data_IF_888170847144
#
_entry.id   IF_888170847144
#
_cell.length_a   1.000
_cell.length_b   1.000
_cell.length_c   1.000
_cell.angle_alpha   90.00
_cell.angle_beta   90.00
_cell.angle_gamma   90.00
#
_symmetry.space_group_name_H-M   'P 1'
#
loop_
_entity.id
_entity.type
_entity.pdbx_description
1 polymer ?
#
# COMPACT_ATOMS: atom_id res chain seq x y z
N UNK A 1 -16.36 55.54 -36.58
CA UNK A 1 -15.47 55.37 -35.23
C UNK A 1 -16.23 54.84 -34.52
N UNK A 2 -15.93 53.52 -33.86
CA UNK A 2 -16.76 52.68 -32.78
C UNK A 2 -15.92 53.44 -31.41
N UNK A 3 -16.00 53.03 -30.20
CA UNK A 3 -17.82 52.41 -29.77
C UNK A 3 -18.20 52.98 -28.34
N UNK A 4 -18.84 52.61 -27.91
CA UNK A 4 -19.25 52.05 -26.65
C UNK A 4 -20.55 51.43 -26.11
N UNK A 5 -20.63 49.93 -26.44
CA UNK A 5 -21.46 49.16 -25.99
C UNK A 5 -21.45 48.29 -24.64
N UNK A 6 -21.82 48.70 -23.48
CA UNK A 6 -20.83 47.94 -21.94
C UNK A 6 -21.07 46.83 -22.55
N UNK A 7 -20.04 45.78 -22.77
CA UNK A 7 -20.33 44.15 -22.32
C UNK A 7 -20.19 44.04 -21.07
N UNK A 8 -21.46 43.74 -20.63
CA UNK A 8 -21.09 42.96 -18.86
C UNK A 8 -21.32 41.18 -19.14
N UNK A 9 -20.29 40.93 -19.68
CA UNK A 9 -20.24 39.15 -19.40
C UNK A 9 -19.71 39.05 -17.96
N UNK A 10 -20.62 37.73 -17.95
CA UNK A 10 -20.48 36.82 -16.91
C UNK A 10 -21.14 36.98 -15.18
N UNK A 11 -22.16 36.13 -15.32
CA UNK A 11 -21.47 34.78 -14.00
C UNK A 11 -22.26 33.83 -14.14
N UNK A 12 -22.54 33.25 -14.98
CA UNK A 12 -22.91 31.69 -15.00
C UNK A 12 -22.23 31.23 -13.77
N UNK A 13 -22.27 31.06 -12.39
CA UNK A 13 -21.79 30.44 -11.57
C UNK A 13 -21.80 28.72 -11.64
N UNK A 14 -21.16 28.04 -12.17
CA UNK A 14 -20.79 26.71 -12.45
C UNK A 14 -20.89 25.75 -11.30
N UNK A 15 -22.00 25.15 -11.72
CA UNK A 15 -22.30 24.15 -10.52
C UNK A 15 -21.30 22.81 -10.47
N UNK A 16 -19.70 22.63 -10.38
CA UNK A 16 -19.24 21.63 -10.38
C UNK A 16 -18.40 21.89 -9.10
N UNK A 17 -18.32 22.21 -7.85
CA UNK A 17 -17.77 22.14 -6.41
C UNK A 17 -18.30 20.97 -5.86
N UNK A 18 -19.74 20.69 -5.19
CA UNK A 18 -20.17 20.41 -4.22
C UNK A 18 -20.09 19.17 -4.30
N UNK A 19 -19.43 17.63 -4.36
CA UNK A 19 -19.60 16.39 -4.08
C UNK A 19 -18.63 16.03 -3.15
N UNK A 20 -17.80 16.67 -2.64
CA UNK A 20 -16.86 16.33 -1.19
C UNK A 20 -17.42 15.52 -0.50
N UNK A 21 -17.10 14.45 0.33
CA UNK A 21 -17.85 14.09 1.47
C UNK A 21 -17.67 14.81 2.88
N UNK A 22 -18.60 15.33 3.61
CA UNK A 22 -18.55 16.27 4.99
C UNK A 22 -17.85 15.62 6.04
N UNK A 23 -17.62 14.31 6.11
CA UNK A 23 -16.88 13.45 7.03
C UNK A 23 -16.10 11.86 5.64
N UNK A 24 -14.87 11.57 6.00
CA UNK A 24 -14.51 10.72 5.85
C UNK A 24 -14.06 9.75 6.99
N UNK A 25 -14.73 8.53 7.03
CA UNK A 25 -13.73 7.83 8.11
C UNK A 25 -13.35 7.00 7.88
N UNK A 26 -11.73 6.27 8.32
CA UNK A 26 -10.83 5.40 8.09
C UNK A 26 -11.08 3.99 8.93
N UNK A 27 -11.50 3.12 8.73
CA UNK A 27 -11.23 1.84 10.14
C UNK A 27 -10.20 1.20 9.28
N UNK A 28 -8.88 1.55 10.76
CA UNK A 28 -7.57 0.97 10.32
C UNK A 28 -6.96 -0.15 11.51
N UNK A 29 -5.80 -0.68 11.75
CA UNK A 29 -5.75 -1.25 12.34
C UNK A 29 -4.30 -0.20 12.97
N UNK A 30 -4.61 -0.24 14.43
CA UNK A 30 -3.62 0.67 15.35
C UNK A 30 -2.72 -0.43 16.04
N UNK A 31 -3.06 -1.10 16.64
CA UNK A 31 -2.16 -2.09 17.50
C UNK A 31 -2.06 -3.19 16.38
N UNK A 32 -0.75 -3.58 16.99
CA UNK A 32 -0.03 -4.43 15.57
C UNK A 32 0.24 -6.11 16.99
N UNK A 33 0.06 -7.20 16.88
CA UNK A 33 0.21 -8.20 17.80
C UNK A 33 1.75 -8.63 17.30
N UNK A 34 2.45 -9.54 18.53
CA UNK A 34 3.64 -10.08 18.31
C UNK A 34 3.62 -11.47 17.54
N UNK A 35 2.58 -12.59 17.46
CA UNK A 35 2.46 -13.16 16.76
C UNK A 35 1.17 -13.18 15.96
N UNK A 36 1.41 -12.91 15.01
CA UNK A 36 0.27 -13.10 13.98
C UNK A 36 -0.64 -14.49 13.96
N UNK A 37 -0.31 -15.49 14.28
CA UNK A 37 -1.25 -16.88 14.61
C UNK A 37 -1.92 -16.89 15.19
N UNK A 38 -2.28 -15.88 15.91
CA UNK A 38 -3.14 -15.26 17.39
C UNK A 38 -4.31 -14.86 16.72
N UNK A 39 -4.30 -14.74 15.44
CA UNK A 39 -5.47 -13.78 14.89
C UNK A 39 -6.70 -14.92 14.34
N UNK A 40 -7.61 -15.41 15.19
CA UNK A 40 -8.20 -16.47 14.40
C UNK A 40 -9.39 -16.23 13.80
N UNK A 41 -9.76 -14.62 13.63
CA UNK A 41 -10.62 -14.17 13.16
C UNK A 41 -10.56 -13.76 12.05
N UNK A 42 -11.05 -14.80 10.96
CA UNK A 42 -10.70 -14.33 9.66
C UNK A 42 -11.19 -12.86 8.73
N UNK A 43 -12.14 -11.92 9.54
CA UNK A 43 -12.32 -10.59 9.11
C UNK A 43 -11.01 -9.63 9.50
N UNK A 44 -10.19 -10.08 11.10
CA UNK A 44 -9.30 -9.65 11.51
C UNK A 44 -8.36 -9.47 11.03
N UNK A 45 -8.27 -10.94 10.69
CA UNK A 45 -6.64 -10.97 9.88
C UNK A 45 -7.08 -10.42 8.12
N UNK A 46 -8.21 -10.13 8.17
CA UNK A 46 -8.63 -9.63 6.54
C UNK A 46 -8.03 -8.35 6.68
N UNK A 47 -8.87 -7.75 7.60
CA UNK A 47 -8.20 -6.15 7.91
C UNK A 47 -6.79 -5.82 8.32
N UNK A 48 -5.66 -6.59 9.01
CA UNK A 48 -4.79 -7.08 8.94
C UNK A 48 -3.03 -6.82 8.29
N UNK A 49 -4.23 -7.75 7.40
CA UNK A 49 -2.99 -8.02 5.66
C UNK A 49 -3.50 -7.01 4.73
N UNK A 50 -4.65 -6.06 4.88
CA UNK A 50 -4.62 -5.06 4.29
C UNK A 50 -4.29 -3.76 4.76
N UNK A 51 -3.99 -4.02 6.14
CA UNK A 51 -3.52 -2.37 6.91
C UNK A 51 -1.93 -3.13 6.26
N UNK A 52 -1.40 -4.14 6.30
CA UNK A 52 -0.01 -4.02 6.33
C UNK A 52 0.50 -3.77 4.71
N UNK A 53 -0.54 -4.66 3.42
CA UNK A 53 -0.24 -4.58 2.32
C UNK A 53 -0.37 -2.77 1.99
N UNK A 54 -1.47 -2.03 2.54
CA UNK A 54 -0.78 -0.48 2.73
C UNK A 54 -0.02 -0.21 2.98
N UNK A 55 0.71 -0.40 4.17
CA UNK A 55 2.46 -0.12 4.22
C UNK A 55 3.31 -0.62 3.70
N UNK A 56 3.09 -1.83 3.15
CA UNK A 56 3.69 -2.23 1.92
C UNK A 56 3.81 -1.41 0.52
N UNK A 57 3.43 -0.97 -0.07
CA UNK A 57 3.16 0.20 -1.09
C UNK A 57 3.27 1.62 -1.07
N UNK A 58 3.20 1.71 0.64
CA UNK A 58 3.34 3.05 0.93
C UNK A 58 4.86 3.25 0.51
N UNK A 59 4.92 4.94 0.17
CA UNK A 59 6.24 5.54 0.43
C UNK A 59 7.26 5.62 0.81
N UNK A 60 7.03 5.02 2.17
CA UNK A 60 7.88 4.43 3.36
C UNK A 60 8.81 3.02 2.50
N UNK A 61 8.11 2.31 1.91
CA UNK A 61 8.59 0.65 0.98
C UNK A 61 9.56 1.25 0.61
N UNK A 62 11.08 1.51 0.32
CA UNK A 62 12.34 1.49 -0.28
C UNK A 62 13.33 0.54 -0.50
N UNK A 63 14.26 0.59 -1.81
CA UNK A 63 15.52 -0.45 -1.53
C UNK A 63 16.02 -0.48 -0.23
N UNK A 64 16.17 0.18 0.83
CA UNK A 64 16.79 0.05 1.94
C UNK A 64 15.86 -0.25 3.09
N UNK A 65 14.97 -0.35 2.83
CA UNK A 65 13.86 -0.81 3.62
C UNK A 65 12.94 -2.54 4.07
N UNK A 66 12.94 -2.91 1.97
CA UNK A 66 12.66 -3.67 1.68
C UNK A 66 13.70 -4.46 0.45
N UNK A 67 13.91 -5.78 0.49
CA UNK A 67 14.48 -6.60 -0.55
C UNK A 67 13.79 -6.79 -1.47
N UNK A 68 13.97 -6.44 -2.91
CA UNK A 68 13.95 -7.48 -4.07
C UNK A 68 13.20 -8.48 -4.04
N UNK A 69 13.05 -9.62 -3.61
CA UNK A 69 13.26 -10.42 -3.50
C UNK A 69 12.05 -10.77 -2.22
N UNK A 70 11.95 -10.17 -1.52
CA UNK A 70 11.07 -9.68 -0.16
C UNK A 70 9.82 -9.27 -1.07
N UNK A 71 9.99 -8.40 -2.13
CA UNK A 71 9.12 -7.83 -2.24
C UNK A 71 8.05 -8.62 -3.71
N UNK A 72 8.99 -9.45 -3.94
CA UNK A 72 8.39 -10.49 -4.98
C UNK A 72 7.44 -11.56 -4.46
N UNK A 73 8.27 -11.83 -3.08
CA UNK A 73 6.81 -12.81 -2.74
C UNK A 73 5.62 -12.53 -1.68
N UNK A 74 5.81 -10.78 -1.39
CA UNK A 74 5.23 -10.31 -0.67
C UNK A 74 3.99 -9.84 -1.91
N UNK A 75 4.22 -9.47 -3.01
CA UNK A 75 3.51 -9.52 -4.02
C UNK A 75 2.42 -10.42 -5.23
N UNK A 76 3.59 -12.33 -4.52
CA UNK A 76 3.08 -12.94 -5.25
C UNK A 76 1.49 -13.66 -4.03
N UNK A 77 2.09 -13.19 -3.22
CA UNK A 77 0.82 -13.87 -1.70
C UNK A 77 -0.20 -13.04 -1.60
N UNK A 78 -0.09 -11.60 -1.93
CA UNK A 78 -1.14 -10.72 -2.13
C UNK A 78 -1.78 -10.73 -3.72
N UNK A 79 -1.35 -10.97 -4.62
CA UNK A 79 -1.87 -11.51 -5.59
C UNK A 79 -2.45 -12.65 -5.55
N UNK A 80 -2.33 -13.90 -4.69
CA UNK A 80 -2.98 -15.14 -4.43
C UNK A 80 -4.00 -14.66 -3.72
N UNK A 81 -4.25 -13.71 -2.37
CA UNK A 81 -5.34 -13.45 -1.80
C UNK A 81 -6.20 -12.79 -2.64
N UNK A 82 -5.84 -11.78 -3.71
CA UNK A 82 -7.09 -10.61 -4.34
C UNK A 82 -7.68 -12.11 -5.34
N UNK A 83 -6.62 -12.64 -6.05
CA UNK A 83 -7.29 -13.30 -7.40
C UNK A 83 -7.44 -14.81 -7.33
N UNK A 84 -6.93 -15.35 -6.55
CA UNK A 84 -6.54 -16.87 -6.13
C UNK A 84 -5.97 -17.37 -7.39
N UNK A 85 -6.70 -19.02 -7.20
CA UNK A 85 -5.96 -19.98 -8.80
C UNK A 85 -6.39 -19.25 -9.93
N UNK A 86 -6.57 -18.07 -10.45
CA UNK A 86 -7.24 -17.85 -11.63
C UNK A 86 -6.68 -16.09 -11.61
N UNK A 87 -5.13 -16.54 -12.21
CA UNK A 87 -4.76 -14.80 -12.38
C UNK A 87 -4.91 -14.10 -14.15
N UNK A 88 -5.96 -14.98 -14.82
CA UNK A 88 -6.30 -14.75 -15.84
C UNK A 88 -6.66 -13.22 -16.28
N UNK A 89 -6.93 -12.30 -15.09
CA UNK A 89 -7.40 -10.81 -14.54
C UNK A 89 -6.46 -9.87 -15.40
N UNK A 90 -6.78 -8.76 -15.53
CA UNK A 90 -5.51 -7.71 -15.54
C UNK A 90 -4.87 -7.85 -14.43
N UNK A 91 -3.45 -7.99 -14.80
CA UNK A 91 -2.16 -7.59 -13.74
C UNK A 91 -1.90 -6.47 -13.74
N UNK A 92 -2.16 -5.71 -12.35
CA UNK A 92 -1.39 -4.10 -12.69
C UNK A 92 -0.62 -4.13 -11.61
N UNK A 93 0.71 -4.54 -11.81
CA UNK A 93 1.94 -4.07 -10.88
C UNK A 93 1.93 -2.78 -9.57
N UNK A 94 1.04 -1.90 -9.94
CA UNK A 94 1.15 -1.01 -8.96
C UNK A 94 0.39 -1.12 -7.80
N UNK A 95 -0.93 -2.18 -7.68
CA UNK A 95 -1.34 -3.06 -6.78
C UNK A 95 -0.73 -3.83 -5.93
N UNK A 96 0.24 -4.23 -6.06
CA UNK A 96 1.35 -5.93 -5.41
C UNK A 96 2.93 -5.12 -5.23
N UNK A 97 3.38 -3.97 -6.43
CA UNK A 97 4.94 -3.70 -5.82
C UNK A 97 4.69 -2.42 -5.21
N UNK A 98 5.93 -2.50 -4.60
CA UNK A 98 6.12 -1.22 -4.34
C UNK A 98 7.05 -0.29 -5.54
N UNK A 99 7.24 1.33 -5.64
CA UNK A 99 6.84 2.02 -6.90
C UNK A 99 8.43 1.47 -7.39
N UNK A 100 8.84 1.44 -6.46
CA UNK A 100 10.83 1.59 -6.26
C UNK A 100 10.98 -0.09 -7.35
N UNK A 101 10.60 -0.71 -7.55
CA UNK A 101 10.60 -1.87 -7.48
C UNK A 101 10.57 -2.17 -9.34
N UNK A 102 9.10 -1.79 -9.48
CA UNK A 102 8.34 -0.93 -11.09
C UNK A 102 9.53 -0.28 -11.43
N UNK A 103 10.11 1.06 -10.91
CA UNK A 103 11.15 1.91 -11.79
C UNK A 103 12.38 1.42 -11.96
N UNK A 104 12.57 0.32 -11.13
CA UNK A 104 13.81 -0.38 -11.34
C UNK A 104 14.11 -1.54 -12.19
N UNK A 105 13.07 -2.16 -12.40
CA UNK A 105 12.56 -3.73 -13.50
C UNK A 105 11.62 -3.21 -14.71
N UNK A 106 10.95 -2.22 -14.50
CA UNK A 106 9.67 -2.12 -15.67
C UNK A 106 8.31 -2.97 -15.70
N UNK A 107 7.81 -2.29 -15.89
CA UNK A 107 6.27 -3.27 -15.59
C UNK A 107 6.47 -4.64 -16.61
N UNK A 108 6.94 -4.64 -17.97
CA UNK A 108 6.73 -5.69 -18.60
C UNK A 108 7.40 -6.47 -17.81
N UNK A 109 8.77 -6.68 -17.72
CA UNK A 109 9.53 -7.71 -16.86
C UNK A 109 8.57 -7.71 -15.29
N UNK A 110 8.05 -7.10 -14.75
CA UNK A 110 7.20 -7.66 -13.28
C UNK A 110 6.27 -8.70 -14.26
N UNK A 111 5.54 -8.25 -15.03
CA UNK A 111 4.16 -8.60 -15.94
C UNK A 111 5.01 -10.40 -16.32
N UNK A 112 5.93 -10.35 -17.15
CA UNK A 112 6.35 -11.20 -17.16
C UNK A 112 7.10 -12.71 -16.64
N UNK A 113 7.52 -12.15 -15.03
CA UNK A 113 7.68 -13.09 -13.70
C UNK A 113 6.89 -14.13 -12.95
N UNK A 114 6.15 -12.93 -12.90
CA UNK A 114 4.86 -12.62 -12.15
C UNK A 114 4.31 -13.90 -11.75
N UNK A 115 3.60 -14.88 -13.19
CA UNK A 115 3.26 -16.10 -13.18
C UNK A 115 4.77 -17.11 -12.28
N UNK A 116 5.62 -16.95 -12.60
CA UNK A 116 6.91 -18.13 -12.36
C UNK A 116 7.02 -17.91 -10.49
N UNK A 117 6.98 -16.20 -9.98
CA UNK A 117 6.72 -15.88 -8.66
C UNK A 117 5.78 -17.05 -7.63
N UNK A 118 4.50 -17.00 -9.07
CA UNK A 118 3.25 -17.16 -7.97
C UNK A 118 2.73 -18.80 -8.14
N UNK A 119 3.85 -19.58 -8.72
CA UNK A 119 3.89 -20.86 -9.11
C UNK A 119 3.39 -21.98 -7.50
N UNK A 120 4.55 -21.38 -6.87
CA UNK A 120 4.52 -22.38 -5.61
C UNK A 120 3.10 -22.32 -4.77
N UNK A 121 2.49 -20.98 -4.90
CA UNK A 121 1.65 -21.04 -4.46
C UNK A 121 0.01 -21.28 -4.94
N UNK A 122 -0.15 -22.04 -5.76
CA UNK A 122 -1.41 -22.18 -6.47
C UNK A 122 -2.13 -23.50 -5.73
N UNK A 123 -1.76 -24.33 -4.72
CA UNK A 123 -2.44 -24.93 -3.76
C UNK A 123 -2.56 -24.24 -2.48
N UNK A 124 -2.28 -22.87 -2.07
CA UNK A 124 -2.41 -22.31 -1.16
C UNK A 124 -3.40 -21.77 -0.56
N UNK A 125 -3.97 -21.63 0.42
CA UNK A 125 -5.54 -20.99 0.77
C UNK A 125 -5.60 -19.44 0.76
N UNK A 126 -6.21 -18.53 0.52
CA UNK A 126 -6.75 -17.35 0.76
C UNK A 126 -6.28 -17.10 1.91
N UNK A 127 -6.30 -18.08 2.98
CA UNK A 127 -6.35 -17.39 4.48
C UNK A 127 -4.90 -17.77 5.12
N UNK A 128 -4.04 -18.89 4.53
CA UNK A 128 -2.72 -19.19 4.81
C UNK A 128 -1.95 -18.32 4.04
N UNK A 129 -2.28 -18.14 2.52
CA UNK A 129 -1.55 -16.64 2.22
C UNK A 129 -1.99 -15.33 2.38
N UNK A 130 -2.72 -14.79 3.32
CA UNK A 130 -3.10 -13.74 4.14
C UNK A 130 -2.21 -13.67 5.68
N UNK A 131 -2.20 -14.90 6.46
CA UNK A 131 -0.88 -15.24 7.36
C UNK A 131 0.21 -15.15 6.74
N UNK A 132 0.74 -15.86 6.12
CA UNK A 132 2.20 -15.83 5.47
C UNK A 132 2.68 -14.34 4.87
N UNK A 133 1.71 -13.58 4.13
CA UNK A 133 1.99 -12.30 3.88
C UNK A 133 2.13 -11.49 5.56
N UNK A 134 1.81 -11.59 6.43
CA UNK A 134 1.46 -10.90 7.43
C UNK A 134 2.67 -11.43 8.17
N UNK A 135 3.02 -12.60 8.40
CA UNK A 135 4.29 -13.02 9.12
C UNK A 135 5.50 -12.68 8.11
N UNK A 136 5.74 -12.46 6.65
CA UNK A 136 6.49 -11.43 6.04
C UNK A 136 7.15 -10.63 6.41
N UNK A 137 5.85 -9.92 6.18
CA UNK A 137 5.51 -8.49 7.04
C UNK A 137 5.96 -7.76 7.90
N UNK A 138 6.00 -9.12 8.75
CA UNK A 138 6.30 -8.66 10.33
C UNK A 138 7.97 -8.87 10.70
N UNK A 139 8.46 -9.12 9.64
CA UNK A 139 9.91 -9.51 9.52
C UNK A 139 11.14 -8.83 9.91
N UNK A 140 11.91 -8.34 11.18
CA UNK A 140 13.16 -8.20 11.53
C UNK A 140 13.83 -7.69 10.02
N UNK A 141 14.70 -6.92 9.15
CA UNK A 141 14.60 -5.42 10.29
C UNK A 141 14.11 -4.40 10.17
N UNK A 142 12.94 -4.58 9.18
CA UNK A 142 12.07 -3.81 8.32
C UNK A 142 10.71 -4.18 8.27
N UNK A 143 9.93 -4.58 9.93
CA UNK A 143 8.72 -4.83 10.07
C UNK A 143 8.13 -3.46 9.83
N UNK A 144 7.03 -3.82 8.55
CA UNK A 144 6.00 -3.26 8.70
C UNK A 144 4.53 -3.10 9.03
N UNK A 145 4.84 -3.82 10.52
CA UNK A 145 3.75 -3.83 11.48
C UNK A 145 4.05 -2.83 12.25
N UNK A 146 4.32 -1.38 11.91
CA UNK A 146 4.67 -0.84 12.94
C UNK A 146 4.07 1.05 12.19
N UNK A 147 3.46 2.04 12.71
CA UNK A 147 3.71 2.70 12.59
C UNK A 147 4.90 4.27 12.56
N UNK A 148 5.15 4.60 11.42
CA UNK A 148 6.38 5.34 11.12
C UNK A 148 5.77 6.67 11.20
N UNK A 149 6.43 7.69 11.99
CA UNK A 149 6.10 9.23 11.84
C UNK A 149 7.90 9.96 11.53
N UNK A 150 7.59 10.97 10.95
CA UNK A 150 8.51 11.63 10.57
C UNK A 150 8.47 12.97 11.42
N UNK A 151 9.60 13.28 11.90
CA UNK A 151 10.24 13.79 13.02
C UNK A 151 11.57 15.05 12.64
N UNK A 152 11.36 15.82 13.27
CA UNK A 152 12.39 16.96 13.54
C UNK A 152 13.27 16.46 14.58
N UNK A 153 14.18 16.28 14.17
CA UNK A 153 15.19 15.87 15.49
C UNK A 153 16.47 17.18 16.22
N UNK A 154 15.93 18.14 15.86
CA UNK A 154 16.13 19.56 16.25
C UNK A 154 15.18 20.43 16.38
N UNK A 155 15.12 21.70 17.43
CA UNK A 155 13.88 22.67 17.24
C UNK A 155 14.16 23.32 16.52
N UNK A 156 15.25 23.38 15.14
CA UNK A 156 15.37 24.72 14.84
C UNK A 156 15.43 23.96 12.89
N UNK A 157 15.43 22.49 13.01
CA UNK A 157 14.86 22.06 11.60
C UNK A 157 13.53 22.49 11.04
N UNK A 158 13.54 22.43 10.26
CA UNK A 158 12.24 23.53 9.24
C UNK A 158 11.70 22.17 8.25
N UNK A 159 12.50 20.46 8.48
CA UNK A 159 12.16 19.81 7.75
C UNK A 159 12.09 18.52 8.39
N UNK A 160 11.40 17.25 7.94
CA UNK A 160 11.58 16.23 9.10
C UNK A 160 13.23 15.19 8.53
N UNK A 161 13.87 15.43 9.28
CA UNK A 161 14.97 14.42 9.24
C UNK A 161 15.73 13.56 9.98
N UNK A 162 14.48 12.82 10.76
CA UNK A 162 13.87 11.55 11.73
C UNK A 162 13.26 11.05 11.39
N UNK A 163 13.23 9.48 11.74
CA UNK A 163 11.96 9.00 11.70
C UNK A 163 11.47 7.46 12.78
N UNK A 164 9.91 7.52 13.79
CA UNK A 164 10.09 7.58 14.45
C UNK A 164 9.41 5.89 14.40
N UNK A 165 9.37 5.27 14.10
CA UNK A 165 8.91 3.27 14.55
C UNK A 165 8.11 3.35 15.07
N UNK A 166 6.66 3.20 15.93
CA UNK A 166 6.19 2.66 16.67
C UNK A 166 5.46 1.11 16.48
N UNK A 167 5.73 0.28 17.61
CA UNK A 167 5.13 -0.99 16.85
C UNK A 167 4.93 -2.05 18.26
N UNK A 168 4.59 -2.94 18.81
CA UNK A 168 4.18 -3.82 19.76
C UNK A 168 5.45 -4.45 19.91
N UNK A 169 5.40 -4.61 21.28
CA UNK A 169 6.79 -4.70 21.85
C UNK A 169 7.69 -6.30 22.04
#
# INVERSE_FOLDING_TARGET
MHPRRDRATEFDHNRSTENRPLLVLYFRVRVYIDQVRLLTCPKALEHYYLQLKDNFLDQWASRHSVSEERCWEMAALALKVDKGDNPGGYFRAEQYFPIWVIDLRGLEYVRKYMPAASEDLKDMSRMDAMMKFAFEASRSPFALNCHLYGLRRHKMDTVDNAVLGINAK
#
